data_IF_237489830631
#
_entry.id   IF_237489830631
#
_cell.length_a   1.000
_cell.length_b   1.000
_cell.length_c   1.000
_cell.angle_alpha   90.00
_cell.angle_beta   90.00
_cell.angle_gamma   90.00
#
_symmetry.space_group_name_H-M   'P 1'
#
loop_
_entity.id
_entity.type
_entity.pdbx_description
1 polymer ?
#
# COMPACT_ATOMS: atom_id res chain seq x y z
N UNK A 1 -22.40 31.51 24.71
CA UNK A 1 -20.87 31.14 25.48
C UNK A 1 -20.43 30.08 25.56
N UNK A 2 -21.51 29.48 26.56
CA UNK A 2 -20.82 28.15 26.68
C UNK A 2 -21.05 27.22 25.36
N UNK A 3 -22.45 27.27 24.68
CA UNK A 3 -22.03 26.64 23.51
C UNK A 3 -21.25 26.48 21.89
N UNK A 4 -20.64 27.96 22.52
CA UNK A 4 -19.78 28.12 21.38
C UNK A 4 -17.86 27.61 21.54
N UNK A 5 -18.32 27.65 22.99
CA UNK A 5 -17.01 26.62 23.37
C UNK A 5 -16.71 25.33 23.18
N UNK A 6 -18.11 24.63 23.46
CA UNK A 6 -18.63 22.87 23.50
C UNK A 6 -18.56 22.55 22.02
N UNK A 7 -19.02 23.65 20.67
CA UNK A 7 -18.81 23.47 19.29
C UNK A 7 -17.31 23.43 18.91
N UNK A 8 -16.40 24.43 19.25
CA UNK A 8 -15.03 24.29 19.09
C UNK A 8 -13.99 23.13 19.53
N UNK A 9 -14.84 22.54 21.10
CA UNK A 9 -14.10 21.56 21.49
C UNK A 9 -14.30 20.39 20.37
N UNK A 10 -15.78 20.28 20.43
CA UNK A 10 -15.94 19.48 19.49
C UNK A 10 -15.42 19.29 17.83
N UNK A 11 -14.84 20.05 17.51
CA UNK A 11 -14.14 20.48 16.30
C UNK A 11 -12.55 19.50 16.01
N UNK A 12 -11.88 20.68 17.29
CA UNK A 12 -10.86 19.83 17.58
C UNK A 12 -10.58 18.86 17.65
N UNK A 13 -11.35 17.89 18.32
CA UNK A 13 -11.90 16.07 18.77
C UNK A 13 -11.90 15.58 17.65
N UNK A 14 -12.63 15.88 16.75
CA UNK A 14 -12.59 15.62 15.18
C UNK A 14 -11.42 15.03 14.26
N UNK A 15 -10.87 16.37 14.57
CA UNK A 15 -9.75 16.88 13.28
C UNK A 15 -8.71 16.55 13.91
N UNK A 16 -8.56 15.79 15.14
CA UNK A 16 -7.10 15.21 15.69
C UNK A 16 -7.21 13.59 15.53
N UNK A 17 -8.29 13.25 14.77
CA UNK A 17 -8.10 11.65 14.53
C UNK A 17 -7.66 11.51 13.13
N UNK A 18 -8.09 12.40 11.87
CA UNK A 18 -7.23 12.45 10.85
C UNK A 18 -5.44 12.78 10.82
N UNK A 19 -4.88 11.98 11.93
CA UNK A 19 -3.25 12.73 11.64
C UNK A 19 -2.56 11.23 10.50
N UNK A 20 -2.58 11.73 9.45
CA UNK A 20 -2.00 10.68 7.98
C UNK A 20 -0.86 10.29 8.90
N UNK A 21 0.18 9.40 8.88
CA UNK A 21 0.86 9.07 9.67
C UNK A 21 2.22 8.91 8.39
N UNK A 22 2.98 9.60 8.61
CA UNK A 22 3.77 9.96 7.60
C UNK A 22 4.74 9.34 7.46
N UNK A 23 5.21 8.42 8.07
CA UNK A 23 6.13 7.18 8.38
C UNK A 23 5.67 5.48 8.08
N UNK A 24 4.26 5.22 7.80
CA UNK A 24 3.48 3.92 7.30
C UNK A 24 4.12 3.52 5.91
N UNK A 25 5.05 2.45 5.61
CA UNK A 25 4.89 1.47 4.18
C UNK A 25 3.71 0.72 4.33
N UNK A 26 3.25 0.65 3.17
CA UNK A 26 2.23 -0.63 3.08
C UNK A 26 2.31 -1.16 1.70
N UNK A 27 2.66 -3.00 1.90
CA UNK A 27 2.92 -3.73 1.09
C UNK A 27 1.53 -4.47 0.69
N UNK A 28 1.75 -4.49 -0.75
CA UNK A 28 0.57 -5.82 -1.25
C UNK A 28 1.02 -7.26 -1.41
N UNK A 29 0.82 -8.06 -0.45
CA UNK A 29 1.56 -9.72 -0.85
C UNK A 29 0.19 -10.10 -1.97
N UNK A 30 0.54 -10.77 -2.89
CA UNK A 30 -0.63 -11.42 -3.99
C UNK A 30 -0.33 -12.86 -4.02
N UNK A 31 -0.95 -13.92 -3.88
CA UNK A 31 -0.87 -15.40 -3.88
C UNK A 31 -1.71 -16.06 -5.17
N UNK A 32 -1.00 -17.01 -6.00
CA UNK A 32 -1.87 -17.76 -6.62
C UNK A 32 -2.68 -18.89 -5.79
N UNK A 33 -4.27 -18.81 -6.24
CA UNK A 33 -5.66 -19.41 -5.59
C UNK A 33 -4.99 -21.19 -6.15
N UNK A 34 -4.42 -21.44 -7.07
CA UNK A 34 -4.28 -22.87 -7.39
C UNK A 34 -2.91 -23.31 -6.69
N UNK A 35 -1.60 -22.63 -6.23
CA UNK A 35 -0.51 -22.56 -5.24
C UNK A 35 -1.20 -22.71 -3.82
N UNK A 36 -1.76 -21.85 -3.53
CA UNK A 36 -2.65 -22.09 -2.30
C UNK A 36 -2.76 -23.43 -1.86
N UNK A 37 -4.10 -23.87 -2.97
CA UNK A 37 -5.00 -24.86 -3.08
C UNK A 37 -3.69 -25.93 -2.59
N UNK A 38 -2.76 -26.46 -3.57
CA UNK A 38 -1.75 -27.18 -3.43
C UNK A 38 -0.81 -27.27 -2.40
N UNK A 39 -0.42 -26.25 -1.86
CA UNK A 39 0.56 -26.21 -0.59
C UNK A 39 -0.52 -26.61 0.81
N UNK A 40 -2.06 -26.80 0.47
CA UNK A 40 -3.06 -26.97 1.49
C UNK A 40 -3.29 -25.72 2.38
N UNK A 41 -2.67 -24.27 2.08
CA UNK A 41 -2.97 -23.26 3.00
C UNK A 41 -4.03 -22.02 2.52
N UNK A 42 -3.87 -21.11 3.29
CA UNK A 42 -4.62 -20.10 3.10
C UNK A 42 -4.25 -18.67 3.46
N UNK A 43 -4.66 -17.19 2.68
CA UNK A 43 -3.79 -16.43 3.45
C UNK A 43 -3.69 -15.79 4.39
N UNK A 44 -5.02 -16.38 5.48
CA UNK A 44 -5.20 -15.98 6.74
C UNK A 44 -4.43 -16.99 7.65
N UNK A 45 -4.22 -17.89 6.81
CA UNK A 45 -3.46 -19.27 7.85
C UNK A 45 -1.61 -18.51 7.56
N UNK A 46 -1.03 -18.22 6.52
CA UNK A 46 -0.22 -17.45 6.15
C UNK A 46 0.40 -16.26 7.06
N UNK A 47 -0.64 -14.79 7.09
CA UNK A 47 -1.23 -13.79 7.81
C UNK A 47 -0.94 -13.82 9.46
N UNK A 48 -0.86 -15.52 10.16
CA UNK A 48 -0.61 -15.74 11.27
C UNK A 48 0.75 -15.55 11.70
N UNK A 49 1.81 -15.36 10.60
CA UNK A 49 3.28 -15.75 10.73
C UNK A 49 3.66 -14.15 11.01
N UNK A 50 2.96 -13.34 10.30
CA UNK A 50 3.21 -12.06 10.35
C UNK A 50 2.89 -10.85 11.29
N UNK A 51 1.38 -11.50 11.53
CA UNK A 51 0.46 -10.30 12.58
C UNK A 51 1.24 -9.88 14.04
N UNK A 52 2.55 -10.68 14.30
CA UNK A 52 3.59 -10.31 15.44
C UNK A 52 4.35 -8.95 15.35
N UNK A 53 4.74 -8.98 14.05
CA UNK A 53 5.52 -8.18 13.65
C UNK A 53 4.67 -6.61 12.77
N UNK A 54 3.93 -7.21 11.82
CA UNK A 54 3.12 -5.94 11.58
C UNK A 54 1.61 -5.66 11.32
N UNK A 55 1.30 -4.53 11.03
CA UNK A 55 -0.17 -4.72 11.13
C UNK A 55 -0.76 -5.09 10.19
N UNK A 56 -1.66 -6.57 9.84
CA UNK A 56 -1.90 -7.24 8.40
C UNK A 56 -3.26 -7.47 7.83
N UNK A 57 -3.50 -7.70 7.34
CA UNK A 57 -5.38 -8.19 6.50
C UNK A 57 -5.14 -8.78 5.90
N UNK A 58 -5.71 -9.98 5.72
CA UNK A 58 -6.21 -11.10 4.35
C UNK A 58 -6.90 -10.25 3.82
N UNK A 59 -7.39 -11.27 2.67
CA UNK A 59 -8.11 -11.24 1.27
C UNK A 59 -8.56 -12.22 0.85
N UNK A 60 -9.61 -12.49 1.12
CA UNK A 60 -9.89 -14.06 0.00
C UNK A 60 -11.26 -14.00 -0.04
N UNK A 61 -11.70 -15.31 -0.94
CA UNK A 61 -12.93 -15.75 -1.43
C UNK A 61 -13.29 -15.33 -2.75
N UNK A 62 -14.11 -14.24 -2.58
CA UNK A 62 -14.74 -13.39 -4.16
C UNK A 62 -13.44 -12.49 -4.68
N UNK A 63 -12.78 -11.95 -3.76
CA UNK A 63 -11.60 -11.29 -3.97
C UNK A 63 -10.20 -12.58 -4.46
N UNK A 64 -9.16 -11.40 -5.14
CA UNK A 64 -7.42 -11.81 -5.40
C UNK A 64 -7.40 -12.75 -3.69
N UNK A 65 -6.31 -13.46 -3.79
CA UNK A 65 -5.79 -14.07 -2.48
C UNK A 65 -4.67 -12.90 -2.07
N UNK A 66 -4.79 -12.45 -1.18
CA UNK A 66 -3.85 -11.15 -1.38
C UNK A 66 -3.55 -11.35 0.32
N UNK A 67 -2.64 -10.29 1.20
CA UNK A 67 -2.32 -9.80 2.30
C UNK A 67 -2.51 -8.54 1.81
N UNK A 68 -2.86 -7.45 3.10
CA UNK A 68 -1.76 -6.22 3.15
C UNK A 68 -1.36 -6.23 4.72
N UNK A 69 -0.08 -5.76 4.27
CA UNK A 69 1.11 -5.56 5.25
C UNK A 69 1.28 -4.17 5.56
N UNK A 70 1.23 -3.74 6.59
CA UNK A 70 1.84 -2.20 6.88
C UNK A 70 2.28 -2.06 8.26
N UNK A 71 3.70 -1.44 7.86
CA UNK A 71 4.95 -1.29 9.07
C UNK A 71 5.16 0.11 9.02
N UNK A 72 5.42 0.45 10.73
CA UNK A 72 5.89 1.99 10.64
C UNK A 72 7.54 1.92 10.47
N UNK A 73 8.11 1.08 9.85
CA UNK A 73 9.32 0.74 10.14
C UNK A 73 9.90 0.84 8.50
N UNK A 74 10.58 2.66 8.33
CA UNK A 74 10.75 3.09 6.91
C UNK A 74 11.78 2.00 5.65
N UNK A 75 13.16 1.33 7.24
CA UNK A 75 14.35 0.52 6.06
C UNK A 75 13.62 -0.58 5.81
N UNK A 76 12.49 -0.43 6.24
CA UNK A 76 11.56 -2.15 5.33
C UNK A 76 11.25 -1.84 3.79
N UNK A 77 11.97 -2.96 2.79
CA UNK A 77 11.41 -2.63 1.67
C UNK A 77 10.76 -3.75 1.20
N UNK A 78 10.66 -4.33 -0.34
CA UNK A 78 9.81 -5.02 -0.69
C UNK A 78 10.66 -6.81 -0.62
N UNK A 79 12.21 -6.38 -0.85
CA UNK A 79 12.78 -7.38 -0.70
C UNK A 79 12.90 -8.36 0.86
N UNK A 80 13.07 -7.21 1.88
CA UNK A 80 13.17 -8.10 3.02
C UNK A 80 11.83 -8.10 3.47
N UNK A 81 10.79 -7.79 2.88
CA UNK A 81 9.52 -8.61 3.20
C UNK A 81 9.25 -9.88 2.47
N UNK A 82 9.83 -9.50 1.44
CA UNK A 82 9.80 -11.61 0.28
C UNK A 82 10.81 -12.41 1.38
N UNK A 83 11.40 -11.69 2.24
CA UNK A 83 12.38 -12.48 2.65
C UNK A 83 12.45 -13.42 4.32
N UNK A 84 10.96 -12.92 4.86
CA UNK A 84 10.67 -13.19 6.23
C UNK A 84 9.79 -14.74 5.92
N UNK A 85 10.68 -15.38 6.68
CA UNK A 85 10.15 -16.67 7.12
C UNK A 85 8.64 -16.61 7.65
N UNK A 86 7.61 -17.52 6.23
CA UNK A 86 6.03 -17.90 7.02
C UNK A 86 6.02 -19.33 7.35
N UNK A 87 5.15 -19.78 8.06
CA UNK A 87 4.74 -21.03 7.50
C UNK A 87 3.08 -21.52 6.76
N UNK A 88 4.05 -22.41 5.93
CA UNK A 88 2.71 -22.08 4.95
C UNK A 88 1.67 -23.58 5.18
N UNK A 89 2.02 -24.54 6.08
CA UNK A 89 1.27 -25.57 6.78
C UNK A 89 1.94 -26.04 7.84
N UNK A 90 0.96 -27.11 8.46
CA UNK A 90 1.78 -27.59 9.97
C UNK A 90 3.55 -28.41 9.33
N UNK A 91 3.98 -29.29 8.09
CA UNK A 91 5.02 -29.56 7.90
C UNK A 91 5.97 -28.51 7.03
N UNK A 92 5.78 -27.42 6.47
CA UNK A 92 6.84 -26.52 5.35
C UNK A 92 6.44 -25.08 5.83
N UNK A 93 7.97 -24.93 5.81
CA UNK A 93 8.50 -23.43 6.38
C UNK A 93 9.03 -22.42 4.88
N UNK A 94 8.61 -21.54 4.64
CA UNK A 94 8.98 -21.00 3.43
C UNK A 94 9.53 -19.60 3.86
N UNK A 95 10.02 -18.73 2.92
CA UNK A 95 10.14 -17.33 2.90
C UNK A 95 8.73 -17.04 2.01
N UNK A 96 8.44 -15.58 1.89
CA UNK A 96 7.28 -15.08 1.65
C UNK A 96 7.42 -15.25 -0.18
N UNK A 97 8.60 -14.84 -0.69
CA UNK A 97 9.02 -14.67 -1.88
C UNK A 97 8.89 -15.79 -2.66
N UNK A 98 8.78 -17.27 -1.91
CA UNK A 98 8.46 -18.24 -2.28
C UNK A 98 7.46 -18.86 -2.51
N UNK A 99 6.53 -18.22 -2.29
CA UNK A 99 4.80 -18.42 -1.92
C UNK A 99 4.14 -17.00 -2.82
N UNK A 100 4.70 -16.07 -2.56
CA UNK A 100 3.85 -14.97 -3.16
C UNK A 100 3.73 -14.73 -5.01
N UNK A 101 2.86 -15.02 -5.18
CA UNK A 101 3.36 -14.47 -6.95
C UNK A 101 3.48 -13.19 -7.29
N UNK A 102 3.20 -12.20 -6.16
CA UNK A 102 3.63 -10.69 -6.30
C UNK A 102 4.03 -9.88 -4.92
N UNK A 103 4.98 -9.13 -4.71
CA UNK A 103 4.75 -8.37 -3.77
C UNK A 103 5.08 -7.15 -4.32
N UNK A 104 3.73 -6.17 -3.84
CA UNK A 104 4.34 -5.32 -4.11
C UNK A 104 4.06 -3.69 -3.60
N UNK A 105 5.24 -2.59 -3.36
CA UNK A 105 5.24 -1.57 -2.32
C UNK A 105 4.02 -0.91 -3.11
N UNK A 106 2.82 -0.57 -2.58
CA UNK A 106 1.50 0.45 -2.82
C UNK A 106 2.48 2.00 -2.65
N UNK A 107 3.26 2.15 -1.74
CA UNK A 107 3.59 3.89 -1.82
C UNK A 107 4.75 4.22 -2.62
N UNK A 108 5.32 3.23 -2.99
CA UNK A 108 6.65 3.84 -4.36
C UNK A 108 5.23 3.29 -5.65
N UNK A 109 4.41 2.42 -5.33
CA UNK A 109 3.66 2.46 -6.93
C UNK A 109 3.18 4.13 -6.94
N UNK A 110 2.35 4.64 -5.64
CA UNK A 110 1.81 5.79 -6.18
C UNK A 110 2.76 7.06 -6.02
N UNK A 111 3.52 7.18 -5.94
CA UNK A 111 4.83 7.70 -5.83
C UNK A 111 5.41 7.64 -7.45
N UNK A 112 5.67 7.18 -7.71
CA UNK A 112 5.61 6.14 -9.48
C UNK A 112 4.13 7.43 -10.35
N UNK A 113 3.07 6.93 -9.79
CA UNK A 113 2.10 6.99 -10.35
C UNK A 113 2.06 8.68 -10.21
N UNK A 114 1.88 9.29 -9.20
CA UNK A 114 2.12 10.70 -9.24
C UNK A 114 3.31 11.39 -9.96
N UNK A 115 4.17 11.42 -10.36
CA UNK A 115 5.45 11.30 -10.60
C UNK A 115 4.89 11.50 -12.31
N UNK A 116 4.37 10.43 -12.90
CA UNK A 116 4.17 10.71 -13.84
C UNK A 116 3.18 11.40 -14.68
N UNK A 117 1.79 11.32 -13.88
CA UNK A 117 0.89 12.86 -14.00
C UNK A 117 1.11 13.30 -14.12
N UNK A 118 2.59 14.47 -13.05
CA UNK A 118 3.06 15.52 -13.02
C UNK A 118 3.80 15.78 -14.03
N UNK A 119 4.43 15.22 -15.27
CA UNK A 119 4.99 14.86 -15.90
C UNK A 119 4.35 15.07 -17.32
N UNK A 120 3.02 14.64 -17.08
CA UNK A 120 2.09 14.17 -18.30
C UNK A 120 1.47 15.94 -18.45
N UNK A 121 0.97 16.67 -17.10
CA UNK A 121 0.52 17.94 -16.70
C UNK A 121 1.84 18.59 -17.66
N UNK A 122 2.97 18.50 -17.23
CA UNK A 122 3.88 19.62 -17.53
C UNK A 122 3.92 19.64 -19.00
N UNK A 123 3.77 18.27 -19.79
CA UNK A 123 3.97 18.45 -21.26
C UNK A 123 3.04 18.77 -21.72
N UNK A 124 1.95 18.88 -21.12
CA UNK A 124 0.76 19.61 -21.53
C UNK A 124 0.25 21.17 -21.63
N UNK A 125 1.71 21.60 -20.69
CA UNK A 125 1.37 23.05 -20.09
C UNK A 125 2.21 23.83 -21.49
N UNK A 126 3.52 22.92 -21.21
CA UNK A 126 4.57 23.27 -22.31
C UNK A 126 3.83 23.06 -23.95
N UNK A 127 3.51 22.71 -24.08
CA UNK A 127 2.74 22.43 -25.62
C UNK A 127 1.47 23.56 -26.21
N UNK A 128 0.88 23.96 -24.75
CA UNK A 128 -0.10 25.10 -25.43
C UNK A 128 0.95 26.42 -24.88
N UNK A 129 1.77 26.50 -24.21
CA UNK A 129 2.84 27.82 -24.36
C UNK A 129 3.23 28.19 -25.97
N UNK A 130 3.83 26.90 -26.38
CA UNK A 130 4.29 27.07 -27.59
C UNK A 130 3.24 27.22 -28.90
N UNK A 131 2.39 26.71 -28.55
CA UNK A 131 1.41 27.58 -29.40
C UNK A 131 0.57 28.41 -29.66
N UNK A 132 0.85 29.45 -27.93
CA UNK A 132 0.66 30.48 -27.98
C UNK A 132 1.64 31.66 -28.28
N UNK A 133 2.59 30.63 -28.42
CA UNK A 133 4.18 31.79 -28.80
C UNK A 133 3.58 31.82 -30.52
N UNK A 134 3.58 30.52 -30.71
CA UNK A 134 3.23 30.94 -32.53
C UNK A 134 2.46 31.54 -32.89
N UNK A 135 1.29 32.09 -32.48
CA UNK A 135 -0.03 32.75 -32.66
C UNK A 135 0.23 34.27 -32.65
N UNK A 136 1.11 34.69 -31.82
CA UNK A 136 1.22 35.83 -31.35
C UNK A 136 2.45 36.83 -32.34
N UNK A 137 2.90 36.40 -33.35
CA UNK A 137 3.86 36.69 -34.41
C UNK A 137 3.29 37.33 -35.75
N UNK A 138 2.78 38.77 -35.99
CA UNK A 138 1.95 39.23 -36.99
C UNK A 138 3.55 39.15 -38.19
#
# INVERSE_FOLDING_TARGET
MKNLFLTILFFYIFTSVFSKNPNEKTFLILFDKSELKLNKTSPEYIELSLMNIFQTKSYSGNSDAAILVKTSHQQIDKCMIGDFIIRINQEKIATLDEVAFQIIDLDESKDIYQKLLANLEDKNQKSKKSNKFFKSNP
#
